data_IF_715371992854
#
_entry.id   IF_715371992854
#
_cell.length_a   1.000
_cell.length_b   1.000
_cell.length_c   1.000
_cell.angle_alpha   90.00
_cell.angle_beta   90.00
_cell.angle_gamma   90.00
#
_symmetry.space_group_name_H-M   'P 1'
#
loop_
_entity.id
_entity.type
_entity.pdbx_description
1 polymer ?
#
# COMPACT_ATOMS: atom_id res chain seq x y z
N UNK A 1 2.10 -13.05 6.44
CA UNK A 1 1.60 -12.14 6.84
C UNK A 1 2.35 -10.76 6.75
N UNK A 2 1.99 -9.32 5.69
CA UNK A 2 2.95 -8.39 5.62
C UNK A 2 3.73 -7.89 6.79
N UNK A 3 5.02 -7.31 6.66
CA UNK A 3 5.72 -6.95 7.72
C UNK A 3 5.49 -5.37 7.81
N UNK A 4 4.50 -4.97 7.82
CA UNK A 4 4.57 -3.24 7.83
C UNK A 4 5.29 -2.34 8.99
N UNK A 5 5.71 -0.92 8.80
CA UNK A 5 6.45 -0.67 9.42
C UNK A 5 6.04 1.11 8.99
N UNK A 6 5.28 1.71 9.96
CA UNK A 6 4.67 2.69 9.73
C UNK A 6 5.68 3.65 10.32
N UNK A 7 6.58 4.70 9.24
CA UNK A 7 7.35 5.94 9.72
C UNK A 7 6.55 6.94 9.93
N UNK A 8 5.71 7.71 9.51
CA UNK A 8 4.93 8.72 9.51
C UNK A 8 3.79 8.67 9.30
N UNK A 9 3.16 9.87 9.76
CA UNK A 9 1.63 10.20 9.76
C UNK A 9 1.78 11.35 9.64
N UNK A 10 0.55 11.91 8.57
CA UNK A 10 0.21 13.42 8.55
C UNK A 10 -1.28 13.44 8.74
N UNK A 11 -1.64 14.77 9.39
CA UNK A 11 -2.70 14.90 9.26
C UNK A 11 -2.80 15.98 8.40
N UNK A 12 -4.03 15.46 7.40
CA UNK A 12 -4.49 16.02 5.98
C UNK A 12 -5.90 16.71 6.74
N UNK A 13 -5.77 18.51 6.07
CA UNK A 13 -7.36 18.95 6.89
C UNK A 13 -8.03 19.34 5.76
N UNK A 14 -9.07 19.53 5.48
CA UNK A 14 -10.64 19.34 4.25
C UNK A 14 -9.55 18.55 3.24
N UNK A 15 -9.06 17.28 3.03
CA UNK A 15 -8.56 16.49 2.02
C UNK A 15 -10.30 15.51 1.83
N UNK A 16 -10.34 15.99 0.53
CA UNK A 16 -11.44 14.79 0.29
C UNK A 16 -12.98 15.63 0.49
N UNK A 17 -12.58 16.57 1.56
CA UNK A 17 -14.56 17.28 2.50
C UNK A 17 -14.08 16.62 4.00
N UNK A 18 -13.36 16.28 4.75
CA UNK A 18 -12.99 15.91 5.86
C UNK A 18 -11.18 15.69 6.49
N UNK A 19 -11.40 15.23 7.46
CA UNK A 19 -10.00 15.44 8.01
C UNK A 19 -9.40 13.89 7.50
N UNK A 20 -8.04 13.76 7.01
CA UNK A 20 -7.43 12.55 6.52
C UNK A 20 -6.28 12.18 6.97
N UNK A 21 -5.90 10.90 7.23
CA UNK A 21 -4.43 10.64 7.46
C UNK A 21 -3.67 10.49 6.89
N UNK A 22 -2.56 10.79 6.26
CA UNK A 22 -1.78 10.52 5.00
C UNK A 22 -0.60 9.52 6.03
N UNK A 23 -0.51 8.37 5.26
CA UNK A 23 0.48 7.40 5.90
C UNK A 23 1.96 7.12 5.08
N UNK A 24 2.70 7.32 5.41
CA UNK A 24 3.94 6.23 4.84
C UNK A 24 4.72 5.13 5.57
N UNK A 25 4.34 4.31 5.22
CA UNK A 25 5.34 2.80 5.35
C UNK A 25 6.20 1.93 4.62
N UNK A 26 7.15 1.38 5.49
CA UNK A 26 7.82 0.43 5.08
C UNK A 26 7.45 -0.81 4.93
N UNK A 27 7.08 -1.84 3.79
CA UNK A 27 6.56 -2.77 3.94
C UNK A 27 7.20 -4.69 3.19
N UNK A 28 7.35 -5.47 3.70
CA UNK A 28 7.96 -6.10 3.05
C UNK A 28 6.76 -7.67 2.61
N UNK A 29 6.49 -7.79 1.86
CA UNK A 29 5.33 -8.14 0.75
C UNK A 29 5.58 -9.13 -0.67
N UNK A 30 4.79 -9.83 -0.70
CA UNK A 30 4.81 -10.88 -1.90
C UNK A 30 3.73 -10.03 -2.77
N UNK A 31 3.47 -10.60 -4.03
CA UNK A 31 2.57 -10.47 -5.15
C UNK A 31 1.58 -11.06 -4.72
N UNK A 32 0.11 -10.10 -4.66
CA UNK A 32 -0.84 -10.42 -4.15
C UNK A 32 -1.27 -10.70 -2.67
N UNK A 33 -0.12 -10.24 -1.89
CA UNK A 33 -0.13 -10.04 -0.47
C UNK A 33 -1.44 -8.62 -0.16
N UNK A 34 -1.68 -9.26 0.86
CA UNK A 34 -2.97 -7.89 1.32
C UNK A 34 -2.39 -7.18 2.63
N UNK A 35 -2.66 -5.85 2.17
CA UNK A 35 -2.07 -4.92 4.01
C UNK A 35 -3.59 -4.31 4.14
N UNK A 36 -3.99 -4.74 5.48
CA UNK A 36 -5.43 -4.07 5.87
C UNK A 36 -5.10 -2.62 6.08
N UNK A 37 -6.17 -1.94 6.46
CA UNK A 37 -6.10 -0.63 6.83
C UNK A 37 -5.27 -0.46 8.19
N UNK A 38 -5.68 -1.69 9.29
CA UNK A 38 -5.57 -1.64 10.60
C UNK A 38 -3.85 -1.79 10.70
N UNK A 39 -3.22 -2.28 9.51
CA UNK A 39 -1.90 -2.54 9.60
C UNK A 39 -1.01 -1.15 9.09
N UNK A 40 -1.69 -0.45 9.03
CA UNK A 40 -1.30 1.24 8.75
C UNK A 40 -1.63 2.18 9.79
N UNK A 41 -2.26 1.53 10.58
CA UNK A 41 -2.92 2.34 11.49
C UNK A 41 -3.68 3.00 11.05
N UNK A 42 -4.90 2.88 10.11
CA UNK A 42 -5.79 3.22 9.80
C UNK A 42 -6.75 2.81 9.71
N UNK A 43 -7.94 3.51 10.11
CA UNK A 43 -9.32 3.16 10.33
C UNK A 43 -9.91 2.15 9.01
N UNK A 44 -9.79 3.41 7.98
CA UNK A 44 -10.44 2.81 6.34
C UNK A 44 -8.70 3.64 5.91
N UNK A 45 -8.91 2.72 4.28
CA UNK A 45 -8.27 3.06 3.32
C UNK A 45 -8.76 4.10 2.23
N UNK A 46 -8.61 5.17 1.36
CA UNK A 46 -9.38 5.71 0.66
C UNK A 46 -8.64 5.29 -1.36
N UNK A 47 -7.43 5.87 -0.93
CA UNK A 47 -5.97 5.66 -1.95
C UNK A 47 -4.88 5.19 -1.08
N UNK A 48 -4.44 4.66 -2.87
CA UNK A 48 -2.71 4.12 -1.66
C UNK A 48 -1.90 4.17 -3.40
N UNK A 49 -0.53 4.95 -3.05
CA UNK A 49 0.75 4.59 -4.06
C UNK A 49 1.59 3.33 -3.35
N UNK A 50 2.38 2.12 -4.35
CA UNK A 50 3.08 1.60 -3.69
C UNK A 50 4.00 1.65 -4.88
N UNK A 51 5.67 1.20 -3.85
CA UNK A 51 6.51 1.78 -5.20
C UNK A 51 7.81 0.61 -4.40
N UNK A 52 7.88 0.13 -5.48
CA UNK A 52 9.06 -1.28 -5.03
C UNK A 52 10.60 -0.41 -4.65
N UNK A 53 11.06 -0.90 -3.52
CA UNK A 53 12.33 -0.55 -3.28
C UNK A 53 13.47 -1.39 -4.20
N UNK A 54 13.27 -2.34 -4.74
CA UNK A 54 13.76 -3.07 -6.20
C UNK A 54 13.68 -2.45 -7.63
N UNK A 55 14.75 -1.75 -8.06
CA UNK A 55 14.84 -0.91 -9.06
C UNK A 55 14.37 -2.28 -10.74
N UNK A 56 14.57 -3.72 -10.15
CA UNK A 56 14.13 -4.67 -11.25
C UNK A 56 12.36 -4.80 -10.83
N UNK A 57 11.70 -4.79 -9.88
CA UNK A 57 10.28 -4.99 -9.79
C UNK A 57 9.48 -3.58 -10.02
N UNK A 58 8.61 -3.95 -10.30
CA UNK A 58 7.36 -2.96 -10.52
C UNK A 58 6.26 -3.04 -9.39
N UNK A 59 6.09 -2.34 -8.85
CA UNK A 59 4.92 -2.70 -7.70
C UNK A 59 3.75 -1.94 -7.74
N UNK A 60 2.58 -2.07 -7.68
CA UNK A 60 1.61 -1.04 -7.22
C UNK A 60 0.61 -2.08 -6.12
N UNK A 61 -0.43 -0.97 -5.75
CA UNK A 61 -1.65 -1.10 -5.03
C UNK A 61 -3.13 -0.74 -5.76
N UNK A 62 -4.08 -1.79 -5.21
CA UNK A 62 -5.53 -1.82 -5.38
C UNK A 62 -5.78 -1.77 -4.11
N UNK A 63 -6.54 -0.55 -3.72
CA UNK A 63 -8.20 -0.66 -2.78
C UNK A 63 -9.38 -1.11 -3.09
N UNK A 64 -9.32 -2.53 -2.29
CA UNK A 64 -10.58 -3.08 -2.24
C UNK A 64 -11.64 -2.55 -0.83
N UNK A 65 -12.91 -1.68 -1.75
CA UNK A 65 -14.18 -1.48 -1.09
C UNK A 65 -13.53 -0.59 0.16
N UNK A 66 -12.94 0.81 -0.80
CA UNK A 66 -12.26 2.04 -0.19
C UNK A 66 -13.20 2.75 0.47
N UNK A 67 -12.84 2.73 1.66
CA UNK A 67 -14.26 3.77 2.45
C UNK A 67 -14.61 2.92 3.77
N UNK A 68 -14.74 1.30 3.31
CA UNK A 68 -15.59 0.85 4.37
C UNK A 68 -14.12 -0.02 5.52
N UNK A 69 -14.75 -0.16 6.87
CA UNK A 69 -13.99 -0.96 7.96
C UNK A 69 -13.31 -2.06 7.24
N UNK A 70 -13.90 -2.61 6.34
CA UNK A 70 -13.16 -3.96 6.81
C UNK A 70 -12.10 -4.12 5.07
N UNK A 71 -11.95 -2.93 4.94
CA UNK A 71 -11.15 -2.83 3.68
C UNK A 71 -9.72 -2.79 3.58
N UNK A 72 -8.89 -3.44 2.33
CA UNK A 72 -7.52 -4.04 2.40
C UNK A 72 -7.10 -3.38 0.73
N UNK A 73 -5.69 -3.05 1.03
CA UNK A 73 -4.45 -3.12 -0.17
C UNK A 73 -4.49 -4.34 -0.59
N UNK A 74 -4.76 -4.78 -1.75
CA UNK A 74 -3.64 -5.75 -2.95
C UNK A 74 -2.57 -4.96 -3.30
N UNK A 75 -1.39 -6.07 -3.33
CA UNK A 75 -0.08 -5.48 -3.76
C UNK A 75 0.00 -5.97 -5.03
N UNK A 76 0.44 -5.57 -5.54
CA UNK A 76 0.87 -6.35 -7.28
C UNK A 76 2.33 -5.99 -7.31
N UNK A 77 3.26 -6.74 -7.76
CA UNK A 77 4.94 -7.32 -7.97
C UNK A 77 4.83 -8.28 -8.76
N UNK A 78 5.48 -7.21 -9.99
CA UNK A 78 6.13 -8.05 -11.43
C UNK A 78 7.33 -7.48 -11.65
N UNK A 79 8.43 -8.82 -12.51
CA UNK A 79 9.06 -8.13 -12.61
C UNK A 79 9.51 -7.10 -13.73
N UNK A 80 10.74 -6.58 -13.88
CA UNK A 80 10.83 -5.22 -15.42
C UNK A 80 11.72 -6.18 -16.67
N UNK A 81 11.36 -7.63 -16.73
CA UNK A 81 11.56 -7.96 -17.94
C UNK A 81 10.52 -8.26 -18.72
N UNK A 82 11.10 -7.45 -20.38
CA UNK A 82 10.70 -7.37 -21.07
C UNK A 82 9.70 -8.33 -21.93
N UNK A 83 9.41 -9.57 -21.35
CA UNK A 83 8.36 -10.90 -21.64
C UNK A 83 7.51 -10.58 -20.47
N UNK A 84 6.25 -11.00 -20.92
CA UNK A 84 5.26 -11.38 -19.39
C UNK A 84 5.60 -11.27 -17.96
N UNK A 85 5.54 -10.80 -17.53
CA UNK A 85 6.14 -10.73 -15.86
C UNK A 85 5.93 -12.39 -15.43
N UNK A 86 6.70 -12.61 -14.63
CA UNK A 86 6.86 -13.85 -13.35
C UNK A 86 6.28 -12.82 -12.52
N UNK A 87 5.66 -13.30 -11.49
CA UNK A 87 5.26 -12.95 -9.99
C UNK A 87 6.86 -12.55 -9.56
N UNK A 88 6.53 -11.29 -8.69
CA UNK A 88 7.72 -10.61 -7.91
C UNK A 88 7.68 -11.58 -6.65
N UNK A 89 8.87 -12.21 -5.86
CA UNK A 89 8.60 -12.91 -4.89
C UNK A 89 8.32 -11.65 -4.06
N UNK A 90 9.12 -12.58 -2.70
CA UNK A 90 9.00 -11.26 -1.86
C UNK A 90 9.47 -10.10 -1.93
N UNK A 91 9.39 -8.85 -1.60
CA UNK A 91 10.06 -7.57 -1.94
C UNK A 91 9.53 -6.65 -1.05
N UNK A 92 10.36 -5.59 -0.74
CA UNK A 92 10.54 -4.13 -0.06
C UNK A 92 9.89 -3.68 -0.98
N UNK A 93 8.34 -2.81 -0.19
CA UNK A 93 7.67 -2.02 -1.03
C UNK A 93 7.44 -0.34 0.32
N UNK A 94 7.72 0.74 -0.63
CA UNK A 94 7.35 2.00 0.20
C UNK A 94 5.49 2.23 -0.24
N UNK A 95 4.96 2.20 0.81
CA UNK A 95 3.46 2.48 0.71
C UNK A 95 2.91 3.78 1.25
N UNK A 96 2.68 4.53 0.63
CA UNK A 96 1.57 5.90 1.00
C UNK A 96 0.25 5.71 1.07
N UNK A 97 -0.41 5.62 2.09
CA UNK A 97 -1.64 5.72 1.95
C UNK A 97 -2.76 6.98 2.44
N UNK A 98 -3.81 7.19 2.28
CA UNK A 98 -4.36 8.19 2.47
C UNK A 98 -6.09 7.28 2.97
N UNK A 99 -6.68 7.65 4.29
CA UNK A 99 -7.20 7.05 4.85
C UNK A 99 -7.80 7.91 6.21
N UNK A 100 -8.39 7.57 7.13
CA UNK A 100 -8.87 7.94 8.53
C UNK A 100 -8.75 6.58 9.66
#
# INVERSE_FOLDING_TARGET
>A
MPLVTVKHTFILTRARGRNMLYVWADAEVADRESIHARDLGLKTVYDVEVHSMNPNINAGGTVVNPGSYDNYVIIFGSNVSGSAATPAGSFYALIKAIGI
#
